data_IF_496485000526
#
_entry.id   IF_496485000526
#
_cell.length_a   1.000
_cell.length_b   1.000
_cell.length_c   1.000
_cell.angle_alpha   90.00
_cell.angle_beta   90.00
_cell.angle_gamma   90.00
#
_symmetry.space_group_name_H-M   'P 1'
#
loop_
_entity.id
_entity.type
_entity.pdbx_description
1 polymer ?
#
# COMPACT_ATOMS: atom_id res chain seq x y z
N UNK A 1 -5.47 5.87 -4.88
CA UNK A 1 -5.66 5.18 -6.09
C UNK A 1 -5.96 3.65 -5.14
N UNK A 2 -4.99 3.05 -5.10
CA UNK A 2 -5.19 1.66 -4.74
C UNK A 2 -6.47 1.37 -3.34
N UNK A 3 -6.43 2.11 -2.45
CA UNK A 3 -6.99 2.17 -1.19
C UNK A 3 -8.12 2.37 -1.46
N UNK A 4 -9.05 3.51 -2.28
CA UNK A 4 -10.34 3.71 -2.96
C UNK A 4 -10.95 3.07 -3.38
N UNK A 5 -10.00 2.20 -4.63
CA UNK A 5 -10.19 0.98 -5.39
C UNK A 5 -11.06 -0.12 -4.49
N UNK A 6 -9.59 -0.09 -3.67
CA UNK A 6 -10.78 -1.32 -2.46
C UNK A 6 -11.50 -1.15 -1.61
N UNK A 7 -11.91 0.26 -1.12
CA UNK A 7 -13.59 0.53 -0.28
C UNK A 7 -14.44 0.38 -1.78
N UNK A 8 -14.17 1.19 -2.91
CA UNK A 8 -15.07 0.30 -3.63
C UNK A 8 -16.03 -0.45 -4.42
N UNK A 9 -14.21 -1.48 -4.50
CA UNK A 9 -14.54 -2.82 -4.35
C UNK A 9 -15.61 -3.59 -3.20
N UNK A 10 -15.48 -3.09 -1.92
CA UNK A 10 -16.32 -3.52 -0.75
C UNK A 10 -17.42 -3.27 -0.85
N UNK A 11 -17.76 -1.74 -1.36
CA UNK A 11 -18.66 -1.53 -1.58
C UNK A 11 -20.16 -2.17 -3.20
N UNK A 12 -19.64 -2.28 -3.30
CA UNK A 12 -19.54 -3.22 -4.82
C UNK A 12 -19.60 -4.77 -4.71
N UNK A 13 -19.49 -5.12 -3.72
CA UNK A 13 -19.43 -6.58 -3.24
C UNK A 13 -20.05 -7.53 -3.61
N UNK A 14 -21.68 -7.09 -3.66
CA UNK A 14 -23.02 -7.73 -4.20
C UNK A 14 -22.96 -8.18 -5.77
N UNK A 15 -21.78 -7.15 -6.35
CA UNK A 15 -22.25 -7.36 -7.78
C UNK A 15 -20.34 -8.02 -7.55
N UNK A 16 -20.30 -9.28 -8.32
CA UNK A 16 -18.56 -9.95 -8.92
C UNK A 16 -18.23 -9.37 -10.08
N UNK A 17 -18.81 -8.58 -10.83
CA UNK A 17 -18.21 -7.98 -11.91
C UNK A 17 -17.63 -6.67 -11.81
N UNK A 18 -18.89 -5.97 -11.12
CA UNK A 18 -17.69 -4.45 -10.32
C UNK A 18 -16.89 -5.01 -8.92
N UNK A 19 -17.23 -5.83 -8.47
CA UNK A 19 -15.79 -5.78 -7.00
C UNK A 19 -14.57 -6.64 -7.83
N UNK A 20 -14.56 -7.47 -9.06
CA UNK A 20 -12.89 -7.85 -9.68
C UNK A 20 -13.00 -6.39 -10.59
N UNK A 21 -13.36 -5.17 -11.26
CA UNK A 21 -13.27 -4.37 -11.71
C UNK A 21 -12.12 -3.80 -10.53
N UNK A 22 -12.89 -3.39 -9.76
CA UNK A 22 -11.86 -2.55 -8.57
C UNK A 22 -11.06 -3.36 -8.24
N UNK A 23 -10.68 -4.49 -7.96
CA UNK A 23 -9.84 -4.80 -7.09
C UNK A 23 -8.78 -4.85 -8.46
N UNK A 24 -8.87 -5.22 -9.69
CA UNK A 24 -7.80 -5.14 -10.79
C UNK A 24 -7.03 -3.83 -10.84
N UNK A 25 -7.85 -2.22 -10.32
CA UNK A 25 -8.03 -1.04 -10.64
C UNK A 25 -6.66 -0.84 -9.47
N UNK A 26 -7.52 -2.02 -8.04
CA UNK A 26 -6.58 -1.32 -6.55
C UNK A 26 -4.90 -1.86 -6.93
N UNK A 27 -4.98 -3.48 -7.84
CA UNK A 27 -3.77 -3.82 -8.04
C UNK A 27 -2.67 -3.19 -8.60
N UNK A 28 -3.37 -2.51 -9.89
CA UNK A 28 -2.84 -1.47 -10.74
C UNK A 28 -2.26 -0.33 -10.16
N UNK A 29 -2.93 0.59 -9.05
CA UNK A 29 -2.22 0.65 -8.04
C UNK A 29 -1.32 1.35 -7.35
N UNK A 30 -1.31 -0.24 -6.43
CA UNK A 30 -0.14 -0.91 -6.14
C UNK A 30 0.92 -0.96 -6.24
N UNK A 31 0.94 -1.70 -7.50
CA UNK A 31 2.09 -2.23 -8.34
C UNK A 31 2.33 -0.74 -9.45
N UNK A 32 1.47 0.03 -9.35
CA UNK A 32 2.11 1.37 -10.03
C UNK A 32 3.03 2.15 -9.23
N UNK A 33 2.50 1.87 -7.97
CA UNK A 33 3.37 2.98 -7.25
C UNK A 33 4.66 2.33 -6.56
N UNK A 34 5.08 0.86 -6.96
CA UNK A 34 6.63 0.72 -6.80
C UNK A 34 7.57 1.35 -7.21
N UNK A 35 7.49 1.72 -8.75
CA UNK A 35 8.78 2.53 -9.21
C UNK A 35 8.75 3.78 -8.42
N UNK A 36 8.07 4.28 -8.29
CA UNK A 36 8.37 5.55 -7.17
C UNK A 36 8.63 5.15 -5.75
N UNK A 37 8.63 4.04 -5.42
CA UNK A 37 8.91 3.99 -3.76
C UNK A 37 10.31 3.69 -4.30
N UNK A 38 10.68 2.43 -4.70
CA UNK A 38 12.07 2.29 -4.60
C UNK A 38 13.31 3.14 -4.71
N UNK A 39 13.18 4.05 -5.48
CA UNK A 39 13.80 5.23 -5.51
C UNK A 39 14.45 5.94 -3.86
N UNK A 40 13.17 5.35 -3.36
CA UNK A 40 12.91 6.82 -1.90
C UNK A 40 14.70 6.51 -1.39
N UNK A 41 14.66 5.05 -1.04
CA UNK A 41 15.95 4.73 -0.40
C UNK A 41 17.17 5.79 -0.57
N UNK A 42 17.35 5.36 -1.55
CA UNK A 42 18.41 5.49 -2.58
C UNK A 42 18.42 7.24 -2.67
N UNK A 43 17.45 7.79 -2.17
CA UNK A 43 17.17 9.34 -2.21
C UNK A 43 17.68 10.13 -1.34
N UNK A 44 17.18 9.13 0.25
CA UNK A 44 17.84 9.63 1.49
C UNK A 44 19.00 9.38 1.96
N UNK A 45 19.87 7.64 1.62
CA UNK A 45 21.07 7.34 1.56
C UNK A 45 21.78 6.97 0.74
N UNK A 46 22.97 6.59 1.06
CA UNK A 46 24.37 6.30 -0.15
C UNK A 46 25.13 5.06 0.55
N UNK A 47 25.26 4.50 -1.00
CA UNK A 47 26.64 3.86 -0.44
C UNK A 47 25.69 2.56 0.39
N UNK A 48 27.06 2.25 1.54
CA UNK A 48 26.39 0.97 2.32
C UNK A 48 25.28 1.45 3.13
N UNK A 49 25.00 2.55 3.54
CA UNK A 49 23.75 3.17 4.20
C UNK A 49 22.64 2.50 3.04
N UNK A 50 22.13 3.06 2.22
CA UNK A 50 21.12 2.54 1.05
C UNK A 50 20.64 1.08 0.72
N UNK A 51 21.90 0.95 0.82
CA UNK A 51 21.88 -1.26 0.53
C UNK A 51 21.03 -1.72 2.40
N UNK A 52 21.77 -0.93 3.19
CA UNK A 52 20.97 -1.38 4.48
C UNK A 52 20.09 -0.85 5.17
N UNK A 53 19.20 0.25 4.50
CA UNK A 53 18.10 0.71 4.00
C UNK A 53 16.97 -0.14 3.42
N UNK A 54 17.29 -0.35 2.32
CA UNK A 54 16.36 -0.86 1.51
C UNK A 54 16.63 -2.74 2.07
N UNK A 55 17.27 -3.28 2.29
CA UNK A 55 17.32 -4.28 3.15
C UNK A 55 16.15 -4.62 4.16
N UNK A 56 16.12 -3.37 5.08
CA UNK A 56 15.21 -3.16 6.17
C UNK A 56 13.73 -2.76 6.08
N UNK A 57 13.64 -2.36 4.83
CA UNK A 57 12.62 -1.55 4.15
C UNK A 57 12.25 -2.87 3.54
N UNK A 58 12.58 -3.81 2.43
CA UNK A 58 12.28 -5.09 2.40
C UNK A 58 12.03 -6.55 2.87
N UNK A 59 12.66 -5.95 4.29
CA UNK A 59 12.47 -7.07 5.62
C UNK A 59 10.89 -6.96 6.47
N UNK A 60 10.70 -5.70 6.36
CA UNK A 60 9.27 -5.01 6.81
C UNK A 60 8.50 -5.76 6.11
N UNK A 61 8.90 -5.02 4.76
CA UNK A 61 7.39 -5.45 3.42
C UNK A 61 7.33 -7.09 3.30
N UNK A 62 8.56 -7.90 3.90
CA UNK A 62 7.87 -9.28 3.37
C UNK A 62 7.09 -9.83 4.84
N UNK A 63 7.34 -9.04 5.92
CA UNK A 63 6.65 -8.98 7.44
C UNK A 63 4.80 -8.87 6.78
N UNK A 64 4.65 -7.71 5.92
CA UNK A 64 3.59 -7.47 5.32
C UNK A 64 2.83 -8.36 4.44
N UNK A 65 3.55 -9.24 3.64
CA UNK A 65 3.42 -10.60 3.11
C UNK A 65 2.55 -11.54 3.77
N UNK A 66 3.30 -11.64 5.07
CA UNK A 66 2.73 -12.82 6.12
C UNK A 66 1.18 -11.99 6.53
N UNK A 67 1.71 -10.92 7.27
CA UNK A 67 0.13 -10.72 7.87
C UNK A 67 -1.10 -10.06 6.72
N UNK A 68 -1.17 -10.11 5.31
CA UNK A 68 -1.79 -9.39 4.26
C UNK A 68 -2.66 -11.14 4.62
N UNK A 69 -2.09 -12.06 3.93
CA UNK A 69 -3.00 -13.13 4.11
C UNK A 69 -4.25 -13.72 4.78
N UNK A 70 -3.69 -12.86 6.43
CA UNK A 70 -4.20 -13.58 7.43
C UNK A 70 -5.54 -12.23 7.97
N UNK A 71 -5.20 -11.23 7.44
CA UNK A 71 -5.89 -10.08 7.38
C UNK A 71 -7.33 -10.77 7.26
N UNK A 72 -7.61 -10.88 6.32
CA UNK A 72 -9.04 -11.64 6.09
C UNK A 72 -9.73 -12.37 7.16
N UNK A 73 -8.80 -13.88 7.82
CA UNK A 73 -8.81 -14.67 8.85
C UNK A 73 -9.53 -13.74 10.01
N UNK A 74 -8.83 -12.93 10.14
CA UNK A 74 -8.80 -11.91 11.59
C UNK A 74 -10.32 -10.92 11.57
N UNK A 75 -10.49 -10.47 9.99
CA UNK A 75 -11.79 -9.72 10.43
C UNK A 75 -12.91 -10.57 10.31
N UNK A 76 -13.11 -11.65 9.80
CA UNK A 76 -14.07 -12.61 10.28
C UNK A 76 -13.89 -12.99 11.58
N UNK A 77 -13.07 -12.95 12.48
CA UNK A 77 -12.97 -13.14 13.91
C UNK A 77 -13.95 -11.81 14.58
N UNK A 78 -14.29 -10.76 13.68
CA UNK A 78 -14.82 -9.54 14.43
C UNK A 78 -16.17 -9.19 13.99
N UNK A 79 -16.24 -9.98 12.40
CA UNK A 79 -17.42 -8.86 11.56
C UNK A 79 -17.16 -10.20 10.59
N UNK A 80 -18.70 -10.82 10.01
CA UNK A 80 -19.22 -11.67 8.97
C UNK A 80 -19.39 -11.05 7.79
N UNK A 81 -18.99 -9.53 7.58
CA UNK A 81 -18.86 -9.07 6.20
C UNK A 81 -17.42 -9.29 5.69
N UNK A 82 -17.48 -10.32 4.57
CA UNK A 82 -16.46 -10.02 3.83
C UNK A 82 -15.92 -8.72 3.12
N UNK A 83 -16.41 -7.87 2.83
CA UNK A 83 -15.91 -6.67 2.79
C UNK A 83 -15.20 -6.05 3.95
N UNK A 84 -15.28 -6.34 5.40
CA UNK A 84 -14.26 -6.23 6.40
C UNK A 84 -12.76 -6.00 6.00
N UNK A 85 -12.06 -7.19 5.33
CA UNK A 85 -11.15 -7.01 5.17
C UNK A 85 -10.58 -6.30 4.50
N UNK A 86 -11.05 -6.04 3.21
CA UNK A 86 -10.52 -5.01 2.20
C UNK A 86 -10.79 -3.53 2.90
N UNK A 87 -11.57 -3.10 3.53
CA UNK A 87 -11.71 -1.81 4.52
C UNK A 87 -10.69 -1.95 5.00
N UNK A 88 -10.22 -3.02 5.98
CA UNK A 88 -9.31 -2.78 6.59
C UNK A 88 -7.50 -2.74 5.95
N UNK A 89 -7.67 -3.43 4.76
CA UNK A 89 -6.22 -3.58 4.04
C UNK A 89 -6.45 -1.89 3.29
N UNK A 90 -7.56 -1.06 3.23
CA UNK A 90 -7.16 0.21 2.40
C UNK A 90 -7.06 0.85 3.76
N UNK A 91 -7.53 0.78 4.49
CA UNK A 91 -7.33 1.96 6.22
C UNK A 91 -5.63 1.75 6.23
N UNK A 92 -5.20 0.05 6.21
CA UNK A 92 -3.39 0.41 6.48
C UNK A 92 -2.52 1.15 5.15
N UNK A 93 -3.25 0.86 3.73
CA UNK A 93 -2.71 1.38 2.53
C UNK A 93 -2.73 3.01 2.63
N UNK A 94 -3.63 3.59 3.37
CA UNK A 94 -3.75 5.18 3.27
C UNK A 94 -3.11 5.70 4.67
N UNK A 95 -3.15 4.94 5.39
CA UNK A 95 -1.70 5.40 7.05
C UNK A 95 -0.46 5.00 6.07
N UNK A 96 -0.19 4.14 5.54
CA UNK A 96 1.39 3.78 4.54
C UNK A 96 1.50 5.32 3.76
N UNK A 97 0.48 5.85 3.02
CA UNK A 97 0.38 6.85 2.44
C UNK A 97 0.70 8.34 2.80
N UNK A 98 -0.17 8.78 3.76
CA UNK A 98 -0.11 9.79 4.89
C UNK A 98 1.42 9.95 5.52
N UNK A 99 1.98 8.80 5.89
CA UNK A 99 3.17 8.45 7.22
C UNK A 99 4.58 8.66 5.42
N UNK A 100 4.29 8.49 4.55
CA UNK A 100 5.12 8.42 3.34
C UNK A 100 4.94 9.64 2.81
N UNK A 101 4.10 10.40 2.93
CA UNK A 101 3.42 12.42 2.50
C UNK A 101 4.41 13.11 3.21
N UNK A 102 4.63 12.95 4.50
CA UNK A 102 4.32 13.31 6.12
C UNK A 102 6.20 13.22 5.65
N UNK A 103 6.63 11.87 6.03
CA UNK A 103 8.37 11.64 5.91
C UNK A 103 8.97 12.34 5.05
N UNK A 104 8.88 12.60 3.94
CA UNK A 104 8.88 13.26 3.02
C UNK A 104 8.99 14.95 2.81
N UNK A 105 10.72 15.06 3.09
CA UNK A 105 10.48 16.74 3.34
C UNK A 105 10.06 17.37 2.07
N UNK A 106 9.70 18.42 1.89
CA UNK A 106 9.47 19.46 1.02
C UNK A 106 9.80 19.82 -0.09
N UNK A 107 11.32 19.55 0.54
CA UNK A 107 12.56 20.18 -0.60
C UNK A 107 13.35 18.87 -1.60
N UNK A 108 12.99 17.77 -0.72
CA UNK A 108 12.98 16.45 -1.88
C UNK A 108 11.38 15.95 -2.35
N UNK A 109 10.26 16.44 -2.43
CA UNK A 109 9.44 16.50 -2.77
C UNK A 109 9.26 16.92 -4.25
N UNK A 110 9.80 18.69 -4.30
CA UNK A 110 10.29 19.14 -5.71
C UNK A 110 10.90 18.46 -6.48
N UNK A 111 12.47 18.12 -6.10
CA UNK A 111 13.56 17.37 -6.73
C UNK A 111 12.70 16.36 -7.19
N UNK A 112 11.98 15.57 -6.45
CA UNK A 112 11.06 14.23 -7.31
C UNK A 112 10.66 14.33 -8.41
N UNK A 113 9.52 15.60 -8.01
CA UNK A 113 8.48 16.25 -9.44
C UNK A 113 9.01 16.74 -10.65
N UNK A 114 10.01 17.33 -10.28
CA UNK A 114 11.16 17.63 -11.33
C UNK A 114 12.13 16.91 -11.91
N UNK A 115 11.87 15.84 -11.86
CA UNK A 115 12.62 14.87 -12.45
C UNK A 115 11.80 13.80 -13.33
#
# INVERSE_FOLDING_TARGET
MGAAALVLSGVFASNPYLAIIFLSLATLGVIGSMPVFWPLPSAFLAGTAAAAGIGIVNSIGNLGGYVGPNVPIWAKAFSNDPSAALYIIAFILCIGAAVTYFAIPASLRVKIDNK
#
